data_IF_894308922117
#
_entry.id   IF_894308922117
#
_cell.length_a   1.000
_cell.length_b   1.000
_cell.length_c   1.000
_cell.angle_alpha   90.00
_cell.angle_beta   90.00
_cell.angle_gamma   90.00
#
_symmetry.space_group_name_H-M   'P 1'
#
loop_
_entity.id
_entity.type
_entity.pdbx_description
1 polymer ?
#
# COMPACT_ATOMS: atom_id res chain seq x y z
N UNK A 1 -13.76 -12.97 41.08
CA UNK A 1 -13.39 -13.67 39.69
C UNK A 1 -13.55 -13.11 38.24
N UNK A 2 -13.10 -13.01 37.76
CA UNK A 2 -13.31 -12.43 36.16
C UNK A 2 -12.94 -13.07 35.14
N UNK A 3 -14.74 -13.40 34.44
CA UNK A 3 -14.62 -14.27 33.48
C UNK A 3 -14.30 -13.05 32.44
N UNK A 4 -13.40 -14.34 31.77
CA UNK A 4 -12.37 -13.82 30.38
C UNK A 4 -13.80 -14.46 29.56
N UNK A 5 -14.23 -13.13 29.02
CA UNK A 5 -14.96 -12.96 27.97
C UNK A 5 -14.02 -13.30 26.99
N UNK A 6 -13.86 -14.26 25.79
CA UNK A 6 -13.23 -14.41 24.87
C UNK A 6 -13.53 -13.27 23.79
N UNK A 7 -12.46 -12.22 23.68
CA UNK A 7 -12.91 -11.08 22.37
C UNK A 7 -11.82 -11.03 21.40
N UNK A 8 -11.85 -11.57 19.93
CA UNK A 8 -11.10 -11.55 19.01
C UNK A 8 -10.57 -10.97 18.79
N UNK A 9 -10.43 -9.67 19.33
CA UNK A 9 -10.08 -8.40 19.25
C UNK A 9 -8.89 -8.36 20.21
N UNK A 10 -9.14 -8.99 20.91
CA UNK A 10 -8.16 -8.19 22.42
C UNK A 10 -7.56 -9.34 22.74
N UNK A 11 -7.75 -10.47 22.52
CA UNK A 11 -7.23 -11.85 23.11
C UNK A 11 -5.43 -11.81 21.98
N UNK A 12 -5.91 -11.53 20.79
CA UNK A 12 -4.58 -11.36 20.01
C UNK A 12 -3.57 -9.83 19.85
N UNK A 13 -3.67 -9.66 21.23
CA UNK A 13 -3.13 -8.37 21.59
C UNK A 13 -3.60 -6.86 20.54
N UNK A 14 -4.43 -6.75 20.09
CA UNK A 14 -5.27 -5.91 19.55
C UNK A 14 -5.70 -4.99 20.23
N UNK A 15 -5.02 -3.62 20.59
CA UNK A 15 -5.62 -3.06 21.52
C UNK A 15 -6.38 -1.52 21.03
N UNK A 16 -6.75 -1.65 20.03
CA UNK A 16 -7.13 -0.74 19.53
C UNK A 16 -7.16 -0.69 17.65
N UNK A 17 -7.58 0.32 17.24
CA UNK A 17 -8.86 0.38 16.00
C UNK A 17 -7.96 -0.50 15.07
N UNK A 18 -8.22 -1.26 14.50
CA UNK A 18 -7.87 -2.40 13.79
C UNK A 18 -7.04 -1.35 12.68
N UNK A 19 -6.19 -0.59 12.28
CA UNK A 19 -5.49 -0.25 11.36
C UNK A 19 -4.92 -1.73 10.81
N UNK A 20 -5.17 -1.92 9.81
CA UNK A 20 -4.38 -2.83 9.20
C UNK A 20 -3.04 -2.32 8.29
N UNK A 21 -1.97 -2.97 8.46
CA UNK A 21 -0.79 -2.22 7.70
C UNK A 21 -0.57 -3.15 6.58
N UNK A 22 -0.40 -3.09 5.19
CA UNK A 22 -0.20 -3.91 4.18
C UNK A 22 1.24 -3.79 3.98
N UNK A 23 1.67 -4.81 4.07
CA UNK A 23 3.18 -4.99 3.43
C UNK A 23 3.60 -4.28 2.32
N UNK A 24 4.85 -3.66 1.41
CA UNK A 24 4.71 -2.94 0.49
C UNK A 24 6.13 -2.20 -0.18
N UNK A 25 6.32 -3.03 -0.92
CA UNK A 25 7.98 -3.43 -1.35
C UNK A 25 8.23 -2.01 -2.68
N UNK A 26 9.25 -0.85 -2.53
CA UNK A 26 8.94 0.13 -4.07
C UNK A 26 10.36 -0.07 -4.58
N UNK A 27 10.22 -0.67 -6.07
CA UNK A 27 11.91 -0.96 -6.17
C UNK A 27 11.68 -0.07 -7.63
N UNK A 28 12.80 -0.68 -8.47
CA UNK A 28 13.09 0.98 -9.89
C UNK A 28 13.46 -0.90 -10.75
N UNK A 29 12.57 -0.89 -12.08
CA UNK A 29 12.94 -1.53 -13.11
C UNK A 29 13.76 -0.91 -13.85
N UNK A 30 15.01 -1.56 -14.77
CA UNK A 30 15.53 -0.53 -15.31
C UNK A 30 15.89 0.84 -14.87
N UNK A 31 16.00 2.01 -16.17
CA UNK A 31 16.19 3.34 -15.90
C UNK A 31 14.63 3.89 -15.78
N UNK A 32 13.25 3.76 -16.10
CA UNK A 32 12.42 4.67 -16.50
C UNK A 32 11.36 4.27 -15.96
N UNK A 33 11.57 3.63 -14.51
CA UNK A 33 9.95 2.79 -13.70
C UNK A 33 10.41 2.47 -12.75
N UNK A 34 9.15 3.18 -11.98
CA UNK A 34 9.32 3.17 -10.27
C UNK A 34 8.16 1.80 -10.32
N UNK A 35 8.18 0.83 -9.50
CA UNK A 35 7.16 0.01 -9.36
C UNK A 35 6.80 -0.62 -7.75
N UNK A 36 5.80 -0.05 -7.56
CA UNK A 36 4.81 -0.18 -6.24
C UNK A 36 4.32 -1.58 -6.20
N UNK A 37 4.74 -2.32 -5.20
CA UNK A 37 3.91 -3.30 -4.40
C UNK A 37 3.36 -3.72 -3.64
N UNK A 38 1.48 -3.71 -3.43
CA UNK A 38 0.79 -3.59 -2.35
C UNK A 38 0.85 -5.03 -1.68
N UNK A 39 0.70 -5.58 -0.53
CA UNK A 39 0.22 -7.26 -0.32
C UNK A 39 -1.50 -6.80 0.25
N UNK A 40 -2.90 -6.68 -0.60
CA UNK A 40 -3.65 -6.05 -0.30
C UNK A 40 -5.13 -7.96 -0.14
N UNK A 41 -4.46 -8.48 -0.29
CA UNK A 41 -5.37 -9.99 -0.27
C UNK A 41 -6.34 -9.90 0.32
N UNK A 42 -7.32 -10.59 -0.42
CA UNK A 42 -9.14 -10.74 -0.20
C UNK A 42 -9.33 -9.27 0.10
N UNK A 43 -9.43 -8.27 -0.86
CA UNK A 43 -10.10 -7.36 -1.35
C UNK A 43 -10.45 -7.08 -2.48
N UNK A 44 -12.06 -6.17 -2.48
CA UNK A 44 -12.27 -5.88 -4.31
C UNK A 44 -11.32 -4.58 -4.53
N UNK A 45 -11.14 -4.62 -6.22
CA UNK A 45 -10.66 -3.87 -6.55
C UNK A 45 -11.55 -2.20 -5.88
N UNK A 46 -12.91 -2.24 -5.78
CA UNK A 46 -13.72 -1.25 -5.55
C UNK A 46 -13.50 -0.62 -4.16
N UNK A 47 -12.74 -1.66 -3.13
CA UNK A 47 -12.20 -0.74 -1.92
C UNK A 47 -10.77 -0.61 -2.02
N UNK A 48 -9.92 -0.25 -3.01
CA UNK A 48 -8.37 0.06 -2.95
C UNK A 48 -8.62 1.26 -3.84
N UNK A 49 -8.37 2.47 -3.23
CA UNK A 49 -8.07 3.65 -4.10
C UNK A 49 -6.31 4.00 -3.69
N UNK A 50 -6.12 4.68 -4.87
CA UNK A 50 -4.73 5.42 -5.07
C UNK A 50 -5.28 6.50 -5.53
N UNK A 51 -4.50 7.31 -4.89
CA UNK A 51 -4.25 8.90 -5.22
C UNK A 51 -2.78 9.65 -5.22
N UNK A 52 -2.51 10.36 -5.95
CA UNK A 52 -1.37 11.43 -5.86
C UNK A 52 -1.60 12.69 -6.13
N UNK A 53 -0.88 13.21 -5.14
CA UNK A 53 -1.34 14.83 -4.85
C UNK A 53 0.16 15.42 -4.52
N UNK A 54 0.95 16.20 -5.12
CA UNK A 54 2.14 16.28 -4.76
C UNK A 54 3.30 16.16 -4.52
N UNK A 55 3.36 15.03 -5.54
CA UNK A 55 4.37 13.90 -5.40
C UNK A 55 4.02 13.05 -3.89
N UNK A 56 3.00 12.68 -3.51
CA UNK A 56 2.82 11.95 -2.37
C UNK A 56 1.77 11.02 -2.87
N UNK A 57 2.48 9.51 -3.24
CA UNK A 57 1.40 8.05 -3.59
C UNK A 57 0.77 8.17 -2.23
N UNK A 58 -0.92 7.70 -2.31
CA UNK A 58 -1.56 6.79 -1.16
C UNK A 58 -2.11 6.37 -1.40
N UNK A 59 -2.24 4.97 -1.07
CA UNK A 59 -2.96 3.93 -1.14
C UNK A 59 -3.84 3.57 0.16
N UNK A 60 -4.79 3.50 0.03
CA UNK A 60 -5.89 3.31 1.02
C UNK A 60 -6.93 2.70 0.71
N UNK A 61 -7.41 2.23 1.86
CA UNK A 61 -9.08 1.28 1.47
C UNK A 61 -9.27 1.00 2.87
N UNK A 62 -10.29 -0.28 2.83
CA UNK A 62 -10.93 -0.97 3.68
C UNK A 62 -11.20 -2.52 3.50
N UNK A 63 -10.40 -2.99 4.35
CA UNK A 63 -10.55 -4.54 4.30
C UNK A 63 -11.56 -4.71 5.19
N UNK A 64 -12.55 -5.20 4.59
CA UNK A 64 -14.02 -5.69 5.66
C UNK A 64 -13.35 -7.02 5.88
N UNK A 65 -14.84 -6.95 6.86
CA UNK A 65 -15.12 -8.19 7.78
C UNK A 65 -16.17 -9.02 6.70
N UNK A 66 -16.42 -10.42 7.15
CA UNK A 66 -16.83 -11.26 6.32
C UNK A 66 -18.59 -11.12 6.44
N UNK A 67 -18.92 -10.01 5.99
CA UNK A 67 -20.69 -9.72 6.64
C UNK A 67 -21.41 -10.18 6.83
N UNK A 68 -21.31 -11.98 6.81
CA UNK A 68 -22.07 -13.18 6.83
C UNK A 68 -21.71 -13.86 7.82
N UNK A 69 -21.12 -13.56 8.49
CA UNK A 69 -20.09 -14.34 9.88
C UNK A 69 -20.68 -13.19 11.26
N UNK A 70 -21.10 -13.28 12.22
CA UNK A 70 -21.52 -12.75 13.04
C UNK A 70 -20.52 -12.55 14.23
N UNK A 71 -20.12 -11.46 15.00
CA UNK A 71 -18.96 -11.64 15.94
C UNK A 71 -19.00 -12.57 16.79
N UNK A 72 -20.19 -13.23 17.27
CA UNK A 72 -20.35 -14.08 18.36
C UNK A 72 -19.96 -15.29 17.45
N UNK A 73 -20.16 -15.41 16.12
CA UNK A 73 -19.79 -16.97 16.00
C UNK A 73 -17.93 -17.21 15.77
N UNK A 74 -17.40 -15.65 15.94
CA UNK A 74 -15.70 -16.35 16.09
C UNK A 74 -15.43 -17.21 16.72
N UNK A 75 -14.91 -18.34 16.30
CA UNK A 75 -14.26 -19.35 17.74
C UNK A 75 -12.46 -18.47 17.63
N UNK A 76 -11.87 -17.85 16.63
CA UNK A 76 -10.44 -17.46 16.61
C UNK A 76 -10.35 -16.68 15.69
N UNK A 77 -9.63 -15.42 15.82
CA UNK A 77 -9.52 -13.96 14.86
C UNK A 77 -8.10 -14.00 14.77
N UNK A 78 -7.74 -14.14 13.54
CA UNK A 78 -5.91 -13.96 13.14
C UNK A 78 -5.93 -12.97 12.13
N UNK A 79 -7.14 -13.12 11.35
CA UNK A 79 -7.11 -11.83 10.49
C UNK A 79 -7.22 -10.69 10.38
N UNK A 80 -6.53 -9.47 10.17
CA UNK A 80 -6.42 -8.18 10.39
C UNK A 80 -7.52 -7.85 9.18
N UNK A 81 -8.13 -6.49 10.16
CA UNK A 81 -9.44 -5.99 8.75
C UNK A 81 -9.00 -4.80 9.55
N UNK A 82 -10.13 -3.88 8.69
CA UNK A 82 -10.61 -2.43 8.79
C UNK A 82 -9.54 -1.55 7.68
N UNK A 83 -9.42 -0.34 7.78
CA UNK A 83 -8.90 0.66 7.11
C UNK A 83 -7.59 0.50 6.96
N UNK A 84 -6.46 1.23 6.38
CA UNK A 84 -5.62 1.17 5.91
C UNK A 84 -5.57 2.41 4.55
N UNK A 85 -3.82 3.23 5.08
CA UNK A 85 -3.40 4.38 4.50
C UNK A 85 -1.74 4.34 4.46
N UNK A 86 -1.36 3.76 2.97
CA UNK A 86 -0.06 4.05 3.05
C UNK A 86 0.65 5.02 2.45
N UNK A 87 1.40 5.98 2.72
CA UNK A 87 1.41 7.19 1.75
C UNK A 87 3.31 7.21 1.78
N UNK A 88 3.55 7.43 -0.01
CA UNK A 88 5.03 7.43 0.05
C UNK A 88 5.76 8.99 -0.68
N UNK A 89 6.45 9.20 -0.27
CA UNK A 89 6.86 10.40 -0.86
C UNK A 89 7.75 10.32 -2.47
N UNK A 90 7.21 10.31 -3.74
CA UNK A 90 8.15 9.97 -4.68
C UNK A 90 8.86 11.21 -5.13
N UNK A 91 9.90 10.74 -6.36
CA UNK A 91 10.53 11.33 -6.47
C UNK A 91 10.17 12.54 -7.59
N UNK A 92 10.67 13.74 -7.60
CA UNK A 92 9.71 14.81 -8.84
C UNK A 92 9.94 14.34 -10.00
N UNK A 93 10.99 13.06 -10.32
CA UNK A 93 11.11 12.70 -11.51
C UNK A 93 9.76 11.65 -11.68
N UNK A 94 9.17 11.45 -11.57
CA UNK A 94 8.15 10.26 -11.32
C UNK A 94 7.02 11.38 -12.75
N UNK A 95 6.69 11.08 -13.79
CA UNK A 95 5.03 11.49 -14.40
C UNK A 95 3.77 11.13 -13.69
N UNK A 96 3.16 11.84 -13.58
CA UNK A 96 2.01 11.39 -12.84
C UNK A 96 0.93 11.12 -13.57
N UNK A 97 1.17 11.66 -14.68
CA UNK A 97 -0.33 11.51 -16.12
C UNK A 97 0.12 10.36 -16.36
N UNK A 98 1.26 9.39 -16.34
CA UNK A 98 1.05 7.99 -16.92
C UNK A 98 1.54 7.14 -15.73
N UNK A 99 0.91 7.07 -14.70
CA UNK A 99 1.22 5.94 -13.84
C UNK A 99 -0.11 4.94 -13.92
N UNK A 100 -0.16 3.66 -13.80
CA UNK A 100 -1.28 2.71 -13.75
C UNK A 100 -1.28 1.54 -12.95
N UNK A 101 -2.00 1.47 -12.69
CA UNK A 101 -2.29 0.04 -11.26
C UNK A 101 -3.08 -0.94 -11.94
N UNK A 102 -2.27 -2.21 -11.47
CA UNK A 102 -3.25 -3.71 -11.61
C UNK A 102 -3.50 -3.89 -10.37
N UNK A 103 -4.35 -4.81 -9.95
CA UNK A 103 -4.58 -5.64 -8.82
C UNK A 103 -5.01 -6.76 -9.28
N UNK A 104 -3.99 -7.96 -8.77
CA UNK A 104 -4.05 -9.12 -9.45
C UNK A 104 -3.63 -9.91 -8.52
N UNK A 105 -4.26 -11.13 -7.86
CA UNK A 105 -3.76 -12.33 -7.01
C UNK A 105 -3.45 -11.62 -6.05
N UNK A 106 -4.42 -10.66 -5.52
CA UNK A 106 -4.02 -10.40 -4.14
C UNK A 106 -2.99 -9.10 -3.47
N UNK A 107 -2.34 -8.50 -5.39
CA UNK A 107 -0.73 -7.72 -5.11
C UNK A 107 -1.72 -6.49 -5.97
N UNK A 108 -1.47 -5.22 -5.26
CA UNK A 108 -1.90 -4.49 -6.20
C UNK A 108 -0.25 -4.07 -6.94
N UNK A 109 -0.15 -3.50 -8.10
CA UNK A 109 0.88 -3.31 -8.69
C UNK A 109 0.67 -1.81 -8.86
N UNK A 110 1.66 -0.63 -8.72
CA UNK A 110 1.61 0.53 -9.01
C UNK A 110 2.51 0.99 -10.32
N UNK A 111 2.68 1.06 -11.21
CA UNK A 111 3.85 1.48 -12.17
C UNK A 111 3.84 2.69 -12.06
N UNK A 112 5.02 3.75 -11.86
CA UNK A 112 5.30 4.65 -12.07
C UNK A 112 6.64 5.38 -12.75
N UNK A 113 5.85 5.47 -14.43
CA UNK A 113 6.83 6.21 -15.37
C UNK A 113 7.74 6.93 -14.91
N UNK A 114 8.87 7.51 -14.89
CA UNK A 114 9.93 8.47 -14.70
C UNK A 114 10.20 9.29 -16.29
N UNK A 115 10.23 10.51 -16.06
CA UNK A 115 10.49 11.68 -17.25
C UNK A 115 11.79 11.45 -17.88
N UNK A 116 11.77 11.43 -18.92
CA UNK A 116 12.72 11.31 -19.70
C UNK A 116 14.37 12.75 -19.52
N UNK A 117 13.59 13.08 -18.98
CA UNK A 117 14.71 14.61 -18.19
C UNK A 117 15.05 14.37 -17.13
N UNK A 118 14.68 12.64 -16.35
CA UNK A 118 14.76 12.47 -15.03
C UNK A 118 16.12 11.97 -15.14
N UNK A 119 17.26 11.34 -16.30
CA UNK A 119 17.98 10.69 -16.20
C UNK A 119 18.89 11.04 -15.47
N UNK A 120 19.81 10.33 -14.94
CA UNK A 120 21.46 11.10 -14.68
C UNK A 120 22.07 11.61 -15.82
N UNK A 121 22.33 12.69 -15.52
CA UNK A 121 23.12 13.30 -17.09
C UNK A 121 24.50 13.29 -16.19
N UNK A 122 25.71 12.68 -17.08
CA UNK A 122 27.17 12.66 -16.70
C UNK A 122 27.39 14.37 -17.46
N UNK A 123 27.49 15.28 -16.61
CA UNK A 123 28.67 16.10 -17.03
C UNK A 123 30.03 16.23 -17.29
N UNK A 124 30.54 16.43 -18.11
CA UNK A 124 32.12 16.12 -18.92
C UNK A 124 32.66 18.06 -17.68
N UNK A 125 33.64 17.17 -16.89
CA UNK A 125 34.30 18.65 -16.26
C UNK A 125 35.61 19.15 -17.58
N UNK A 126 35.75 20.44 -18.00
CA UNK A 126 36.86 20.37 -19.16
C UNK A 126 37.85 21.13 -17.70
N UNK A 127 39.23 21.32 -17.88
CA UNK A 127 40.17 21.71 -17.18
C UNK A 127 40.54 23.30 -17.61
N UNK A 128 40.16 23.73 -16.68
CA UNK A 128 40.71 25.33 -17.27
C UNK A 128 42.40 25.39 -17.02
N UNK A 129 43.02 25.50 -18.21
CA UNK A 129 44.17 25.35 -18.54
C UNK A 129 44.73 26.81 -17.42
#
# INVERSE_FOLDING_TARGET
>A
MTIVRWDPFRDFGFTAPSTWMPPVDIFQTGEHELVLKAELPAMSRDDININIENFVLTVSGEKKVAADVKSDQYHHVERRYGTFSRSFSLPQTVDPSRVSAEYRNGVLSVKLPLRDEAKPRSIKVDVAA
#
